data_IF_457958592858
#
_entry.id   IF_457958592858
#
_cell.length_a   1.000
_cell.length_b   1.000
_cell.length_c   1.000
_cell.angle_alpha   90.00
_cell.angle_beta   90.00
_cell.angle_gamma   90.00
#
_symmetry.space_group_name_H-M   'P 1'
#
loop_
_entity.id
_entity.type
_entity.pdbx_description
1 polymer ?
#
# COMPACT_ATOMS: atom_id res chain seq x y z
N UNK A 1 -10.84 17.82 -5.28
CA UNK A 1 -9.15 17.62 -5.16
C UNK A 1 -8.38 16.28 -6.14
N UNK A 2 -9.31 15.05 -5.57
CA UNK A 2 -8.52 13.85 -6.36
C UNK A 2 -9.89 13.33 -7.40
N UNK A 3 -11.03 13.69 -7.35
CA UNK A 3 -11.97 12.98 -8.46
C UNK A 3 -12.04 11.37 -8.40
N UNK A 4 -12.30 11.28 -7.14
CA UNK A 4 -12.36 9.80 -6.48
C UNK A 4 -11.37 8.83 -7.00
N UNK A 5 -10.65 8.86 -6.79
CA UNK A 5 -9.35 8.10 -7.31
C UNK A 5 -8.46 8.28 -6.29
N UNK A 6 -8.07 7.10 -5.66
CA UNK A 6 -7.18 6.91 -4.68
C UNK A 6 -7.04 7.63 -3.85
N UNK A 7 -8.40 8.53 -3.50
CA UNK A 7 -8.65 9.79 -2.61
C UNK A 7 -6.85 10.04 -1.52
N UNK A 8 -6.83 8.90 -0.69
CA UNK A 8 -6.14 8.61 0.55
C UNK A 8 -4.23 8.90 -0.16
N UNK A 9 -4.39 7.88 -0.90
CA UNK A 9 -2.48 7.94 -1.41
C UNK A 9 -2.06 8.89 -2.18
N UNK A 10 -3.18 9.48 -3.19
CA UNK A 10 -2.63 11.12 -3.50
C UNK A 10 -2.26 11.93 -2.02
N UNK A 11 -3.30 11.50 -1.21
CA UNK A 11 -2.98 12.60 -0.54
C UNK A 11 -2.22 12.12 0.28
N UNK A 12 -1.52 11.16 0.79
CA UNK A 12 -0.27 10.92 1.33
C UNK A 12 0.82 11.58 0.36
N UNK A 13 0.90 11.19 -0.68
CA UNK A 13 2.04 11.49 -1.57
C UNK A 13 1.92 12.78 -1.73
N UNK A 14 0.72 14.15 -1.47
CA UNK A 14 0.86 15.35 -1.19
C UNK A 14 1.19 15.86 0.08
N UNK A 15 0.86 15.18 0.89
CA UNK A 15 1.55 15.51 2.23
C UNK A 15 3.34 15.39 2.37
N UNK A 16 4.03 13.69 1.94
CA UNK A 16 4.75 13.52 1.82
C UNK A 16 5.86 14.41 1.35
N UNK A 17 5.40 14.63 -0.04
CA UNK A 17 6.38 15.98 -0.84
C UNK A 17 6.37 17.22 -0.21
N UNK A 18 5.36 17.39 0.21
CA UNK A 18 5.12 19.31 1.14
C UNK A 18 6.05 18.92 2.22
N UNK A 19 6.20 18.17 3.32
CA UNK A 19 7.27 17.68 4.46
C UNK A 19 8.87 17.81 3.92
N UNK A 20 8.65 16.64 2.50
CA UNK A 20 10.43 17.49 2.01
C UNK A 20 10.39 18.73 2.00
N UNK A 21 9.70 19.69 1.58
CA UNK A 21 10.05 21.12 1.40
C UNK A 21 10.38 21.63 3.01
N UNK A 22 9.90 21.32 3.80
CA UNK A 22 10.30 21.96 5.32
C UNK A 22 11.30 21.78 5.56
N UNK A 23 12.37 22.91 6.48
CA UNK A 23 13.32 23.55 6.98
C UNK A 23 14.55 21.81 7.36
N UNK A 24 15.38 21.26 7.14
CA UNK A 24 15.93 19.94 7.46
C UNK A 24 14.78 18.56 7.23
N UNK A 25 14.02 18.87 6.47
CA UNK A 25 13.21 17.56 5.94
C UNK A 25 14.11 17.22 4.54
N UNK A 26 14.57 18.16 3.64
CA UNK A 26 15.15 17.34 2.38
C UNK A 26 16.19 16.37 2.30
N UNK A 27 15.69 15.23 2.27
CA UNK A 27 16.70 14.39 2.44
C UNK A 27 17.49 13.66 1.31
N UNK A 28 17.12 14.11 -0.13
CA UNK A 28 17.32 14.33 -1.13
C UNK A 28 17.50 15.18 -1.63
N UNK A 29 18.66 16.37 -1.25
CA UNK A 29 18.31 17.80 -1.80
C UNK A 29 20.43 17.78 -2.85
N UNK A 30 20.64 16.46 -2.38
CA UNK A 30 21.77 16.19 -3.33
C UNK A 30 21.56 15.56 -4.65
N UNK A 31 20.21 15.20 -4.81
CA UNK A 31 20.30 14.45 -6.07
C UNK A 31 20.26 15.61 -6.79
N UNK A 32 20.66 15.27 -8.08
CA UNK A 32 20.53 15.93 -9.28
C UNK A 32 19.00 15.96 -9.90
N UNK A 33 18.48 16.97 -10.65
CA UNK A 33 17.31 17.14 -11.11
C UNK A 33 16.63 15.45 -12.13
N UNK A 34 17.76 14.75 -13.02
CA UNK A 34 17.06 13.68 -13.46
C UNK A 34 16.96 12.51 -12.34
N UNK A 35 17.73 12.41 -11.33
CA UNK A 35 17.26 11.72 -10.00
C UNK A 35 16.51 12.15 -9.09
N UNK A 36 15.70 12.95 -9.19
CA UNK A 36 14.93 13.66 -8.37
C UNK A 36 13.69 12.83 -8.78
N UNK A 37 13.66 13.40 -10.33
CA UNK A 37 12.33 13.15 -11.37
C UNK A 37 12.09 11.12 -11.41
N UNK A 38 13.24 10.72 -11.44
CA UNK A 38 13.38 8.80 -11.56
C UNK A 38 12.63 8.59 -9.48
N UNK A 39 13.28 9.24 -8.83
CA UNK A 39 12.88 8.76 -7.42
C UNK A 39 11.50 8.90 -7.43
N UNK A 40 10.75 10.68 -7.70
CA UNK A 40 9.39 10.94 -7.44
C UNK A 40 8.65 10.58 -8.33
N UNK A 41 8.94 9.84 -9.46
CA UNK A 41 8.25 8.72 -10.15
C UNK A 41 8.01 7.75 -9.90
N UNK A 42 9.15 7.11 -9.20
CA UNK A 42 8.66 5.37 -8.47
C UNK A 42 8.65 5.94 -7.20
N UNK A 43 8.40 6.81 -6.26
CA UNK A 43 7.49 6.97 -5.27
C UNK A 43 6.02 6.87 -5.45
N UNK A 44 5.47 8.03 -6.47
CA UNK A 44 4.43 8.23 -6.97
C UNK A 44 4.00 6.71 -7.18
N UNK A 45 4.35 6.10 -8.58
CA UNK A 45 3.95 4.63 -8.86
C UNK A 45 3.92 3.54 -7.49
N UNK A 46 4.72 3.52 -6.84
CA UNK A 46 4.48 2.53 -5.09
C UNK A 46 3.63 2.96 -4.11
N UNK A 47 4.05 3.82 -4.26
CA UNK A 47 2.32 4.63 -3.07
C UNK A 47 1.00 4.82 -3.56
N UNK A 48 0.80 4.91 -5.14
CA UNK A 48 -0.61 4.54 -5.50
C UNK A 48 -0.61 2.93 -5.99
N UNK A 49 0.26 2.02 -5.83
CA UNK A 49 0.05 0.63 -5.57
C UNK A 49 -1.09 0.33 -4.33
N UNK A 50 -0.94 0.92 -3.35
CA UNK A 50 -1.35 -0.07 -1.94
C UNK A 50 -2.93 0.47 -2.11
N UNK A 51 -3.39 1.46 -2.78
CA UNK A 51 -4.86 1.26 -3.28
C UNK A 51 -5.09 -0.08 -3.03
N UNK A 52 -6.16 -0.28 -2.34
CA UNK A 52 -6.64 -1.99 -2.30
C UNK A 52 -7.79 -2.77 -3.51
N UNK A 53 -7.68 -0.60 -4.46
CA UNK A 53 -8.70 -1.23 -5.39
C UNK A 53 -7.92 -2.27 -6.62
N UNK A 54 -6.44 -1.83 -6.79
CA UNK A 54 -5.47 -2.29 -7.49
C UNK A 54 -5.02 -3.41 -6.92
N UNK A 55 -5.61 -4.17 -6.15
CA UNK A 55 -4.61 -5.91 -5.81
C UNK A 55 -5.27 -6.87 -6.14
N UNK A 56 -5.96 -6.83 -6.94
CA UNK A 56 -6.50 -7.86 -8.19
C UNK A 56 -5.30 -7.66 -9.49
N UNK A 57 -5.34 -6.41 -9.90
CA UNK A 57 -4.40 -6.34 -11.28
C UNK A 57 -3.19 -6.87 -10.55
N UNK A 58 -2.47 -6.10 -9.08
CA UNK A 58 -0.80 -6.34 -8.84
C UNK A 58 -0.88 -8.26 -8.78
N UNK A 59 -1.95 -8.66 -8.60
CA UNK A 59 -1.94 -9.97 -7.79
C UNK A 59 -1.72 -11.15 -8.89
N UNK A 60 -2.32 -10.19 -10.60
CA UNK A 60 -2.61 -11.34 -12.06
C UNK A 60 -1.24 -11.03 -12.48
N UNK A 61 -0.47 -9.68 -12.00
CA UNK A 61 1.04 -9.51 -12.87
C UNK A 61 1.98 -10.32 -12.15
N UNK A 62 1.61 -10.61 -10.70
CA UNK A 62 2.81 -11.65 -10.31
C UNK A 62 2.67 -12.62 -10.31
N UNK A 63 1.15 -13.20 -10.80
CA UNK A 63 1.03 -14.84 -11.32
C UNK A 63 1.42 -14.87 -12.94
N UNK A 64 1.64 -14.06 -13.53
CA UNK A 64 2.19 -13.84 -15.13
C UNK A 64 3.55 -14.33 -14.87
N UNK A 65 4.34 -13.12 -13.54
CA UNK A 65 5.85 -12.76 -13.61
C UNK A 65 6.13 -14.61 -13.08
N UNK A 66 5.16 -15.32 -11.97
CA UNK A 66 5.63 -16.72 -11.27
C UNK A 66 5.53 -17.83 -12.22
N UNK A 67 4.99 -17.55 -13.66
CA UNK A 67 4.50 -18.23 -14.75
C UNK A 67 5.53 -18.57 -15.52
N UNK A 68 5.91 -16.81 -16.22
CA UNK A 68 6.94 -16.79 -17.33
C UNK A 68 8.53 -16.49 -17.09
N UNK A 69 8.81 -16.11 -15.55
CA UNK A 69 10.31 -15.78 -15.73
C UNK A 69 11.06 -17.21 -15.51
N UNK A 70 11.86 -17.34 -15.94
CA UNK A 70 12.72 -18.42 -16.35
C UNK A 70 14.38 -18.22 -15.29
N UNK A 71 14.22 -18.76 -14.61
CA UNK A 71 15.18 -18.70 -13.02
C UNK A 71 16.26 -19.09 -13.96
N UNK A 72 17.30 -17.86 -13.73
CA UNK A 72 18.68 -18.37 -14.40
C UNK A 72 19.34 -19.40 -13.93
N UNK A 73 20.33 -19.77 -14.33
CA UNK A 73 21.70 -20.58 -14.07
C UNK A 73 22.22 -20.42 -12.78
N UNK A 74 21.88 -19.13 -12.07
CA UNK A 74 22.50 -18.66 -11.00
C UNK A 74 21.16 -18.62 -9.75
N UNK A 75 20.02 -18.89 -10.35
CA UNK A 75 18.78 -18.78 -9.33
C UNK A 75 18.06 -17.24 -8.89
N UNK A 76 18.78 -16.62 -9.95
CA UNK A 76 18.41 -15.38 -10.05
C UNK A 76 17.49 -14.77 -10.80
N UNK A 77 16.55 -13.96 -10.34
CA UNK A 77 15.34 -13.14 -11.33
C UNK A 77 15.75 -11.86 -11.79
N UNK A 78 15.69 -11.79 -13.24
CA UNK A 78 16.41 -10.95 -14.38
C UNK A 78 15.53 -10.23 -14.59
N UNK A 79 15.27 -9.21 -14.08
CA UNK A 79 14.43 -7.86 -15.01
C UNK A 79 15.00 -6.71 -15.59
N UNK A 80 14.97 -6.74 -17.42
CA UNK A 80 15.52 -6.31 -18.46
C UNK A 80 15.19 -4.73 -18.24
N UNK A 81 14.28 -4.46 -18.02
CA UNK A 81 13.72 -3.14 -17.75
C UNK A 81 13.52 -2.44 -16.89
N UNK A 82 13.06 -1.10 -16.78
CA UNK A 82 12.92 0.54 -15.45
C UNK A 82 11.43 -0.28 -15.12
N UNK A 83 10.40 -0.96 -16.17
CA UNK A 83 9.12 -1.25 -15.95
C UNK A 83 8.74 -2.18 -14.78
N UNK A 84 9.30 -3.51 -15.52
CA UNK A 84 9.28 -4.47 -14.69
C UNK A 84 10.15 -4.62 -13.02
N UNK A 85 10.88 -3.73 -13.04
CA UNK A 85 11.40 -3.06 -11.87
C UNK A 85 10.52 -2.54 -11.22
N UNK A 86 9.85 -1.53 -11.48
CA UNK A 86 8.98 -0.99 -10.92
C UNK A 86 7.63 -1.84 -10.06
N UNK A 87 7.12 -2.37 -11.52
CA UNK A 87 5.73 -3.26 -11.06
C UNK A 87 5.77 -4.29 -10.11
N UNK A 88 7.71 -4.81 -10.13
CA UNK A 88 7.61 -5.71 -9.07
C UNK A 88 7.72 -5.27 -7.66
N UNK A 89 8.15 -3.60 -7.49
CA UNK A 89 8.39 -3.07 -6.53
C UNK A 89 7.19 -2.90 -5.69
N UNK A 90 6.17 -2.12 -7.15
CA UNK A 90 4.83 -1.99 -6.55
C UNK A 90 4.13 -3.10 -5.75
N UNK A 91 4.21 -4.47 -6.18
CA UNK A 91 3.87 -5.82 -5.53
C UNK A 91 4.52 -5.33 -3.97
N UNK A 92 6.01 -5.69 -3.70
CA UNK A 92 6.56 -5.90 -2.79
C UNK A 92 6.34 -4.67 -1.65
N UNK A 93 5.58 -3.31 -2.06
CA UNK A 93 5.13 -2.59 -1.24
C UNK A 93 3.57 -3.13 -0.67
N UNK A 94 3.41 -3.53 -1.66
CA UNK A 94 1.73 -4.02 -1.24
C UNK A 94 1.80 -5.14 -0.33
N UNK A 95 2.56 -6.35 -0.74
CA UNK A 95 3.14 -7.45 -0.02
C UNK A 95 3.35 -7.18 1.34
N UNK A 96 4.16 -6.00 1.50
CA UNK A 96 4.87 -5.53 2.56
C UNK A 96 3.69 -4.61 3.51
N UNK A 97 2.17 -4.49 2.98
CA UNK A 97 1.37 -3.65 3.63
C UNK A 97 0.37 -5.07 4.34
N UNK A 98 -0.17 -5.39 3.62
CA UNK A 98 -0.68 -6.90 3.46
C UNK A 98 0.13 -7.84 4.53
N UNK A 99 1.19 -7.51 5.10
CA UNK A 99 2.20 -9.06 5.80
C UNK A 99 1.48 -9.48 7.12
N UNK A 100 0.56 -8.62 8.12
CA UNK A 100 0.53 -8.21 9.17
C UNK A 100 0.10 -10.02 9.54
N UNK A 101 -0.73 -10.74 9.00
CA UNK A 101 -0.92 -12.26 9.16
C UNK A 101 0.35 -13.13 8.97
N UNK A 102 1.51 -12.99 8.07
CA UNK A 102 2.75 -13.41 8.20
C UNK A 102 3.15 -13.50 9.10
N UNK A 103 3.36 -12.68 10.60
CA UNK A 103 3.93 -12.55 11.34
C UNK A 103 3.96 -13.23 12.51
N UNK A 104 4.78 -13.54 13.34
CA UNK A 104 4.49 -14.24 14.86
C UNK A 104 3.30 -14.14 15.28
N UNK A 105 2.26 -15.03 15.79
CA UNK A 105 0.75 -14.66 16.27
C UNK A 105 1.24 -13.71 17.24
N UNK A 106 1.66 -13.53 18.05
CA UNK A 106 1.71 -12.19 19.35
C UNK A 106 1.89 -10.71 18.94
N UNK A 107 2.53 -10.75 16.92
CA UNK A 107 2.37 -9.40 16.94
C UNK A 107 1.17 -9.50 16.01
N UNK A 108 0.59 -10.35 14.97
CA UNK A 108 -0.53 -10.76 14.12
C UNK A 108 -1.58 -9.96 14.53
N UNK A 109 -2.06 -10.59 16.19
CA UNK A 109 -3.11 -10.07 16.91
C UNK A 109 -2.94 -8.76 17.48
N UNK A 110 -2.02 -8.17 17.40
CA UNK A 110 -1.92 -6.59 18.27
C UNK A 110 -2.57 -5.87 16.47
N UNK A 111 -1.72 -6.23 15.79
CA UNK A 111 -2.53 -5.77 13.98
C UNK A 111 -3.53 -5.70 14.02
N UNK A 112 -4.07 -7.26 13.99
CA UNK A 112 -5.81 -7.09 14.28
C UNK A 112 -7.30 -6.66 14.93
N UNK A 113 -6.46 -6.82 16.37
CA UNK A 113 -7.03 -5.38 17.42
C UNK A 113 -6.81 -3.97 16.81
N UNK A 114 -5.74 -3.58 16.80
CA UNK A 114 -5.61 -2.21 15.90
C UNK A 114 -6.32 -2.13 15.02
N UNK A 115 -6.46 -2.79 13.67
CA UNK A 115 -7.11 -2.76 12.38
C UNK A 115 -8.79 -2.53 12.95
N UNK A 116 -9.18 -3.59 13.71
CA UNK A 116 -10.81 -3.66 14.20
C UNK A 116 -10.99 -1.94 15.37
N UNK A 117 -10.54 -1.61 15.64
CA UNK A 117 -10.70 -0.56 16.48
C UNK A 117 -10.58 0.92 15.87
N UNK A 118 -9.87 0.94 14.03
CA UNK A 118 -9.96 1.92 13.32
C UNK A 118 -11.75 1.23 12.43
N UNK A 119 -11.44 0.28 12.50
CA UNK A 119 -12.86 0.56 11.29
C UNK A 119 -14.28 0.25 12.40
N UNK A 120 -14.05 0.23 13.80
CA UNK A 120 -14.97 0.23 14.51
C UNK A 120 -15.23 1.83 14.95
N UNK A 121 -13.89 2.63 15.29
CA UNK A 121 -14.18 4.10 14.85
C UNK A 121 -14.97 4.93 13.60
N UNK A 122 -14.61 4.16 12.86
CA UNK A 122 -15.38 4.64 11.47
C UNK A 122 -16.98 4.60 11.18
N UNK A 123 -17.27 2.91 11.84
CA UNK A 123 -18.45 2.86 12.16
C UNK A 123 -19.27 3.61 12.92
N UNK A 124 -19.11 3.86 13.91
CA UNK A 124 -19.10 4.86 14.88
C UNK A 124 -19.33 6.27 14.20
N UNK A 125 -18.57 6.94 13.30
CA UNK A 125 -18.60 8.19 12.75
C UNK A 125 -20.02 8.23 11.62
N UNK A 126 -20.09 6.71 11.08
CA UNK A 126 -21.27 6.82 9.74
C UNK A 126 -22.04 7.07 10.59
N UNK A 127 -22.31 6.26 11.89
CA UNK A 127 -23.96 6.14 12.58
C UNK A 127 -24.11 7.72 12.87
N UNK A 128 -23.40 8.20 13.80
CA UNK A 128 -23.34 9.52 14.02
C UNK A 128 -24.08 10.33 12.99
N UNK A 129 -23.24 10.04 11.56
CA UNK A 129 -23.43 11.09 10.27
C UNK A 129 -24.89 10.59 9.74
N UNK A 130 -25.60 9.27 10.12
CA UNK A 130 -27.10 8.69 9.51
C UNK A 130 -26.72 7.92 8.29
N UNK A 131 -25.35 7.34 8.22
CA UNK A 131 -25.03 7.00 7.15
C UNK A 131 -25.18 4.92 7.22
N UNK A 132 -25.42 4.70 6.20
CA UNK A 132 -24.85 3.26 6.38
C UNK A 132 -23.48 2.77 7.08
N UNK A 133 -23.86 2.12 7.87
CA UNK A 133 -22.36 1.11 8.50
C UNK A 133 -21.33 0.28 7.66
N UNK A 134 -20.54 0.70 7.01
CA UNK A 134 -19.45 0.11 6.19
C UNK A 134 -19.31 -1.68 6.70
N UNK A 135 -18.90 -2.44 5.68
CA UNK A 135 -18.26 -3.98 6.55
C UNK A 135 -17.79 -3.80 7.29
N UNK A 136 -17.55 -5.00 8.34
CA UNK A 136 -16.72 -4.91 9.23
C UNK A 136 -16.34 -3.74 10.19
N UNK A 137 -17.22 -2.72 9.95
CA UNK A 137 -17.01 -1.30 10.93
C UNK A 137 -18.25 -1.34 12.16
N UNK A 138 -19.11 -2.66 11.94
CA UNK A 138 -19.65 -2.56 13.11
C UNK A 138 -19.11 -3.55 14.37
N UNK A 139 -19.11 -2.48 15.83
CA UNK A 139 -18.69 -3.48 16.63
C UNK A 139 -19.17 -4.63 17.14
N UNK A 140 -20.63 -4.70 17.27
CA UNK A 140 -21.77 -5.26 17.61
C UNK A 140 -22.49 -6.72 16.69
N UNK A 141 -21.87 -6.64 15.53
CA UNK A 141 -22.09 -7.65 14.83
C UNK A 141 -20.74 -8.30 14.19
N UNK A 142 -19.46 -7.45 14.22
CA UNK A 142 -18.47 -8.17 13.16
C UNK A 142 -18.06 -9.41 13.91
N UNK A 143 -17.76 -10.69 13.56
CA UNK A 143 -17.38 -11.81 13.93
C UNK A 143 -15.52 -11.64 13.75
N UNK A 144 -14.76 -10.98 14.49
CA UNK A 144 -13.05 -10.97 13.81
C UNK A 144 -12.78 -12.22 13.74
N UNK A 145 -12.62 -13.65 14.44
CA UNK A 145 -12.00 -14.23 13.76
C UNK A 145 -12.46 -15.10 12.62
N UNK A 146 -13.92 -14.88 12.42
CA UNK A 146 -13.88 -14.88 10.82
C UNK A 146 -13.59 -14.15 9.90
N UNK A 147 -13.41 -12.67 10.27
CA UNK A 147 -12.63 -11.85 8.96
C UNK A 147 -11.37 -11.90 8.89
N UNK A 148 -10.74 -12.68 9.58
CA UNK A 148 -9.29 -12.96 9.44
C UNK A 148 -8.68 -14.08 8.55
#
# INVERSE_FOLDING_TARGET
MYNDESVLEHHHLAIAFKILQLPNCNFVSKFTKKQFTTFRRAVIDMVLATDMAKHMTLLAYLKTIAETTKVTCDGLLHFDNFKDKIELLKCMIHLADLSNPTKPIGLYRQWTERICEEFWLQGDQERKMGLEISPLCDRKTTSVPKSQ
#
